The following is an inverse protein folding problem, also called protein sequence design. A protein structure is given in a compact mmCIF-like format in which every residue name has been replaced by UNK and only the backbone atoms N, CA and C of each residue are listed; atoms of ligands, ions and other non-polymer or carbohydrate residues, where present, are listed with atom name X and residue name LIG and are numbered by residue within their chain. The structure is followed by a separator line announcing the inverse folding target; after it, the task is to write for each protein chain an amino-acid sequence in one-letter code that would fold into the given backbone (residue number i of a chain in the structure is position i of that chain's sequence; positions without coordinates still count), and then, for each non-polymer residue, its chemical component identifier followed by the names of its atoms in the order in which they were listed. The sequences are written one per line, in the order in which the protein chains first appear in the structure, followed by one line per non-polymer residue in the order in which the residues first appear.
data_IF_860237004771
#
_entry.id   IF_860237004771
#
_cell.length_a   1.000
_cell.length_b   1.000
_cell.length_c   1.000
_cell.angle_alpha   90.00
_cell.angle_beta   90.00
_cell.angle_gamma   90.00
#
_symmetry.space_group_name_H-M   'P 1'
#
loop_
_entity.id
_entity.type
_entity.pdbx_description
1 polymer ?
#
# COMPACT_ATOMS: atom_id res chain seq x y z
N UNK A 1 -60.67 -5.76 28.10
CA UNK A 1 -59.96 -6.70 26.59
C UNK A 1 -58.74 -5.92 26.65
N UNK A 2 -57.59 -6.09 27.14
CA UNK A 2 -56.19 -5.67 26.69
C UNK A 2 -55.61 -4.20 26.79
N UNK A 3 -54.92 -4.20 27.93
CA UNK A 3 -53.57 -2.78 27.88
C UNK A 3 -52.81 -4.15 29.04
N UNK A 4 -51.27 -4.54 28.29
CA UNK A 4 -50.07 -5.00 28.98
C UNK A 4 -49.35 -5.74 27.89
N UNK A 5 -48.37 -5.51 28.14
CA UNK A 5 -47.22 -6.01 27.48
C UNK A 5 -46.51 -5.36 26.00
N UNK A 6 -45.14 -4.35 25.96
CA UNK A 6 -44.25 -4.84 25.56
C UNK A 6 -43.44 -3.49 25.83
N UNK A 7 -42.16 -3.69 26.81
CA UNK A 7 -40.95 -3.77 26.64
C UNK A 7 -40.14 -3.13 26.41
N UNK A 8 -39.28 -2.31 27.15
CA UNK A 8 -37.83 -2.02 26.47
C UNK A 8 -37.13 -2.56 25.37
N UNK A 9 -36.56 -1.35 24.33
CA UNK A 9 -35.74 -2.01 23.46
C UNK A 9 -34.69 -0.88 23.54
N UNK A 10 -33.32 -1.35 24.91
CA UNK A 10 -32.57 -0.36 24.69
C UNK A 10 -31.69 -0.76 23.80
N UNK A 11 -31.76 0.39 22.64
CA UNK A 11 -30.77 0.15 21.69
C UNK A 11 -29.36 0.50 22.23
N UNK A 12 -28.66 -0.52 22.71
CA UNK A 12 -27.15 -0.43 23.24
C UNK A 12 -26.34 0.05 22.17
N UNK A 13 -25.29 0.68 22.35
CA UNK A 13 -24.33 0.94 21.75
C UNK A 13 -23.33 0.00 21.86
N UNK A 14 -23.00 -0.32 20.27
CA UNK A 14 -21.69 -1.35 20.49
C UNK A 14 -20.71 -0.26 20.36
N UNK A 15 -19.56 -1.09 21.55
CA UNK A 15 -18.75 -0.44 22.43
C UNK A 15 -17.78 -0.24 21.12
N UNK A 16 -17.51 1.07 20.58
CA UNK A 16 -16.64 1.16 19.78
C UNK A 16 -15.00 0.38 19.69
N UNK A 17 -14.89 -0.76 18.52
CA UNK A 17 -14.38 -2.07 18.61
C UNK A 17 -12.51 -1.22 18.17
N UNK A 18 -11.59 -1.66 19.27
CA UNK A 18 -10.15 -1.40 18.65
C UNK A 18 -10.14 -2.23 17.31
N UNK A 19 -9.65 -0.89 16.77
CA UNK A 19 -8.88 -1.53 15.31
C UNK A 19 -7.71 -2.82 15.29
N UNK A 20 -8.69 -4.23 14.82
CA UNK A 20 -7.23 -5.39 14.49
C UNK A 20 -6.52 -4.91 13.90
N UNK A 21 -5.78 -3.37 13.04
CA UNK A 21 -4.71 -3.28 12.33
C UNK A 21 -4.05 -2.15 13.07
N UNK A 22 -2.42 -2.11 12.73
CA UNK A 22 -1.74 -1.46 13.37
C UNK A 22 -0.67 -0.57 11.87
N UNK A 23 0.03 0.21 12.63
CA UNK A 23 0.34 0.98 11.66
C UNK A 23 2.35 0.84 12.14
N UNK A 24 3.15 0.82 10.89
CA UNK A 24 4.34 1.16 11.25
C UNK A 24 5.12 2.08 10.77
N UNK A 25 5.80 3.45 11.45
CA UNK A 25 5.99 4.29 11.21
C UNK A 25 7.60 4.38 10.92
N UNK A 26 8.46 4.72 10.09
CA UNK A 26 10.03 4.79 9.91
C UNK A 26 10.06 6.03 9.59
N UNK A 27 11.88 6.17 9.87
CA UNK A 27 12.32 7.36 9.58
C UNK A 27 12.62 7.55 8.32
N UNK A 28 12.76 6.41 7.45
CA UNK A 28 12.94 6.46 5.95
C UNK A 28 12.14 5.55 5.03
N UNK A 29 11.75 6.04 4.08
CA UNK A 29 11.05 5.48 3.23
C UNK A 29 12.03 3.30 3.04
N UNK A 30 13.18 3.67 2.85
CA UNK A 30 14.11 2.48 2.54
C UNK A 30 13.72 1.52 3.72
N UNK A 31 13.39 2.09 4.95
CA UNK A 31 13.46 1.08 6.07
C UNK A 31 11.67 0.29 5.71
N UNK A 32 11.44 1.07 5.41
CA UNK A 32 10.07 0.31 5.15
C UNK A 32 10.12 -0.54 4.11
N UNK A 33 10.81 -0.61 2.94
CA UNK A 33 10.67 -1.63 1.39
C UNK A 33 11.85 -2.61 2.73
N UNK A 34 12.85 -2.29 3.46
CA UNK A 34 13.56 -3.42 4.36
C UNK A 34 12.62 -4.27 4.92
N UNK A 35 12.04 -3.42 5.96
CA UNK A 35 11.08 -4.27 6.93
C UNK A 35 9.95 -4.94 5.86
N UNK A 36 9.21 -4.41 5.31
CA UNK A 36 8.28 -5.24 3.91
C UNK A 36 8.65 -6.51 3.63
N UNK A 37 10.02 -6.31 3.15
CA UNK A 37 10.43 -7.89 2.43
C UNK A 37 10.91 -8.88 4.20
N UNK A 38 11.43 -8.17 4.62
CA UNK A 38 11.81 -8.91 5.77
C UNK A 38 10.38 -9.88 6.83
N UNK A 39 9.40 -8.96 6.88
CA UNK A 39 8.16 -10.06 7.46
C UNK A 39 6.88 -10.55 5.95
N UNK A 40 7.12 -9.88 5.06
CA UNK A 40 6.52 -11.06 3.59
C UNK A 40 7.35 -12.57 4.00
N UNK A 41 8.82 -12.08 3.84
CA UNK A 41 9.38 -13.58 4.17
C UNK A 41 9.49 -14.31 5.42
N UNK A 42 9.16 -14.01 6.42
CA UNK A 42 8.50 -14.42 7.74
C UNK A 42 6.80 -14.88 7.40
N UNK A 43 5.98 -14.57 6.62
CA UNK A 43 4.67 -14.54 5.79
C UNK A 43 3.59 -14.24 6.56
N UNK A 44 4.24 -12.86 6.92
CA UNK A 44 3.55 -12.15 7.61
C UNK A 44 2.15 -11.04 6.62
N UNK A 45 0.94 -11.47 6.70
CA UNK A 45 0.30 -10.44 6.23
C UNK A 45 -0.12 -9.07 7.03
N UNK A 46 1.04 -8.11 5.88
CA UNK A 46 1.37 -6.90 5.80
C UNK A 46 1.05 -6.25 4.34
N UNK A 47 0.68 -4.74 4.48
CA UNK A 47 0.64 -3.86 3.53
C UNK A 47 1.29 -2.57 3.56
N UNK A 48 1.86 -2.52 2.17
CA UNK A 48 2.25 -0.75 2.07
C UNK A 48 1.30 0.01 2.22
N UNK A 49 1.23 1.31 2.71
CA UNK A 49 0.16 2.53 2.60
C UNK A 49 0.86 3.27 2.75
N UNK A 50 0.36 4.20 1.99
CA UNK A 50 0.52 5.96 2.36
C UNK A 50 0.18 6.32 3.90
N UNK A 51 1.33 7.23 5.11
CA UNK A 51 0.83 7.49 6.26
C UNK A 51 -0.37 8.11 5.75
N UNK A 52 -1.23 8.70 7.58
CA UNK A 52 -2.25 9.33 7.74
C UNK A 52 -2.03 10.81 7.06
N UNK A 53 -2.92 11.58 6.77
CA UNK A 53 -2.80 12.93 6.05
C UNK A 53 -1.85 13.89 6.98
N UNK A 54 -2.05 13.47 8.15
CA UNK A 54 -1.64 14.55 9.61
C UNK A 54 -0.22 14.71 9.46
N UNK A 55 0.53 13.51 8.99
CA UNK A 55 1.92 12.98 9.04
C UNK A 55 2.84 13.11 7.77
N UNK A 56 2.12 12.75 6.46
CA UNK A 56 2.51 13.02 5.47
C UNK A 56 3.49 14.18 5.26
N UNK A 57 4.88 14.05 4.59
CA UNK A 57 5.64 14.95 4.38
C UNK A 57 6.43 14.76 2.55
N UNK A 58 6.09 13.32 1.58
CA UNK A 58 5.70 13.48 0.08
C UNK A 58 6.02 12.02 -0.11
N UNK A 59 7.06 11.04 -0.63
CA UNK A 59 6.70 9.80 -1.23
C UNK A 59 6.89 8.91 0.28
N UNK A 60 6.43 9.36 1.69
CA UNK A 60 6.10 8.31 2.85
C UNK A 60 5.80 7.20 2.71
N UNK A 61 5.83 6.26 3.75
CA UNK A 61 5.41 5.10 3.61
C UNK A 61 5.21 4.41 5.14
N UNK A 62 4.06 3.24 5.20
CA UNK A 62 3.77 2.94 6.29
C UNK A 62 3.85 1.20 6.30
N UNK A 63 3.66 0.49 6.79
CA UNK A 63 3.52 -0.82 7.11
C UNK A 63 2.24 -0.95 8.68
N UNK A 64 1.78 -1.04 7.52
CA UNK A 64 0.00 -1.92 7.78
C UNK A 64 -0.13 -2.96 7.85
N UNK A 65 -0.40 -3.60 9.33
CA UNK A 65 -0.13 -4.78 10.02
C UNK A 65 -1.25 -5.36 11.06
N UNK A 66 -1.92 -6.64 10.76
CA UNK A 66 -2.72 -7.16 11.78
C UNK A 66 -1.85 -7.05 13.57
N UNK A 67 -2.46 -6.35 14.54
CA UNK A 67 -1.92 -6.38 15.69
C UNK A 67 -1.69 -8.02 16.77
N UNK A 68 -2.51 -8.86 16.51
CA UNK A 68 -2.45 -9.66 16.80
C UNK A 68 -1.16 -10.46 16.14
N UNK A 69 -0.36 -10.18 15.19
CA UNK A 69 1.19 -10.20 14.78
C UNK A 69 1.81 -9.57 15.35
N UNK A 70 2.00 -8.01 16.10
CA UNK A 70 2.89 -7.37 16.53
C UNK A 70 3.97 -8.06 17.15
N UNK A 71 3.95 -8.62 18.16
CA UNK A 71 4.84 -9.29 18.69
C UNK A 71 5.78 -10.22 17.40
N UNK A 72 5.32 -10.89 16.79
CA UNK A 72 6.52 -11.44 15.90
C UNK A 72 7.13 -10.57 14.74
N UNK A 73 6.14 -9.80 14.58
CA UNK A 73 6.56 -8.68 13.49
C UNK A 73 7.47 -8.10 14.27
N UNK A 74 7.69 -7.34 15.50
CA UNK A 74 8.83 -7.14 16.09
C UNK A 74 9.84 -7.71 16.37
N UNK A 75 9.76 -8.87 16.68
CA UNK A 75 10.88 -9.77 16.94
C UNK A 75 12.09 -9.89 15.56
N UNK A 76 10.55 -9.87 14.68
CA UNK A 76 11.45 -10.15 13.35
C UNK A 76 12.48 -9.28 13.06
N UNK A 77 11.90 -8.07 12.87
CA UNK A 77 12.46 -6.75 12.81
C UNK A 77 13.57 -6.31 13.44
N UNK A 78 13.18 -6.69 14.93
CA UNK A 78 14.88 -6.24 15.83
C UNK A 78 15.83 -7.34 15.32
N UNK A 79 15.39 -8.52 15.19
CA UNK A 79 17.01 -9.38 14.48
C UNK A 79 17.54 -9.11 13.52
N UNK A 80 16.92 -7.90 12.75
CA UNK A 80 17.53 -7.54 11.40
C UNK A 80 17.60 -6.19 11.23
N UNK A 81 17.59 -5.71 12.48
CA UNK A 81 18.28 -4.32 12.68
C UNK A 81 17.09 -3.00 12.11
N UNK A 82 15.68 -3.39 11.83
CA UNK A 82 15.18 -2.68 11.01
C UNK A 82 13.41 -2.50 11.84
N UNK A 83 13.89 -2.19 13.50
CA UNK A 83 12.92 -1.56 13.75
C UNK A 83 12.26 -0.36 14.27
N UNK A 84 10.91 -0.59 13.58
CA UNK A 84 10.08 0.61 13.49
C UNK A 84 10.05 2.37 14.16
N UNK A 85 10.80 3.35 13.95
CA UNK A 85 10.27 4.34 15.13
C UNK A 85 9.11 4.26 15.75
N UNK A 86 7.75 3.92 15.61
CA UNK A 86 6.44 4.36 16.26
C UNK A 86 6.12 2.96 15.77
N UNK A 87 5.02 2.16 16.59
CA UNK A 87 3.88 1.77 16.34
C UNK A 87 2.34 2.20 17.07
N UNK A 88 1.54 2.45 16.13
CA UNK A 88 0.14 2.85 16.25
C UNK A 88 -0.62 2.17 16.34
N UNK A 89 -1.58 1.93 17.40
CA UNK A 89 -2.98 1.07 16.85
C UNK A 89 -3.94 2.06 16.27
N UNK A 90 -4.63 1.57 15.24
CA UNK A 90 -5.55 2.40 14.68
C UNK A 90 -7.19 2.70 15.85
N UNK A 91 -6.78 2.86 16.98
CA UNK A 91 -8.15 2.92 17.54
C UNK A 91 -8.95 4.03 17.24
N UNK A 92 -8.57 5.38 16.77
CA UNK A 92 -9.17 6.49 16.52
C UNK A 92 -9.28 6.63 14.30
N UNK A 93 -10.13 6.75 14.03
CA UNK A 93 -10.25 7.16 13.19
C UNK A 93 -9.37 8.13 12.50
N UNK A 94 -8.95 9.15 13.57
CA UNK A 94 -7.89 9.80 12.61
C UNK A 94 -6.69 9.23 11.78
N UNK A 95 -6.08 8.02 12.02
CA UNK A 95 -5.21 7.73 11.77
C UNK A 95 -5.26 6.61 10.64
N UNK A 96 -6.33 6.26 10.11
CA UNK A 96 -6.30 5.31 8.88
C UNK A 96 -4.96 5.48 7.25
N UNK A 97 -4.31 4.43 7.55
CA UNK A 97 -3.02 4.65 6.29
C UNK A 97 -4.30 4.81 4.87
N UNK A 98 -3.63 5.87 4.21
CA UNK A 98 -4.60 6.07 3.10
C UNK A 98 -4.26 5.19 1.92
N UNK A 99 -4.94 5.43 0.84
CA UNK A 99 -4.71 4.26 -0.29
C UNK A 99 -3.39 4.99 -0.59
N UNK A 100 -2.67 4.20 -0.69
CA UNK A 100 -0.65 4.76 -1.58
C UNK A 100 -1.45 4.78 -2.97
N UNK A 101 -2.45 4.39 -3.80
CA UNK A 101 -2.75 4.38 -5.02
C UNK A 101 -3.79 5.82 -5.20
N UNK A 102 -3.90 6.06 -6.86
CA UNK A 102 -4.30 6.66 -7.03
C UNK A 102 -4.70 6.59 -8.41
N UNK A 103 -5.82 5.92 -8.77
CA UNK A 103 -6.42 5.38 -10.34
C UNK A 103 -7.02 6.04 -11.09
N UNK A 104 -6.88 6.56 -12.03
CA UNK A 104 -7.56 7.35 -13.28
C UNK A 104 -8.07 6.85 -14.45
N UNK A 105 -9.74 6.55 -14.79
CA UNK A 105 -9.43 6.16 -16.03
C UNK A 105 -9.81 7.09 -16.95
N UNK A 106 -9.16 7.10 -18.05
CA UNK A 106 -8.87 7.60 -19.47
C UNK A 106 -10.03 7.48 -20.28
N UNK A 107 -10.90 6.53 -19.94
CA UNK A 107 -11.60 5.69 -21.51
C UNK A 107 -10.94 5.23 -22.02
N UNK A 108 -10.16 4.84 -23.10
CA UNK A 108 -9.45 3.69 -23.53
C UNK A 108 -8.16 3.53 -22.43
N UNK A 109 -7.81 3.87 -21.77
CA UNK A 109 -6.91 3.84 -20.86
C UNK A 109 -6.98 3.68 -19.71
N UNK A 110 -6.12 3.35 -18.87
CA UNK A 110 -6.26 3.17 -17.24
C UNK A 110 -5.05 3.12 -16.27
N UNK A 111 -4.83 4.61 -15.64
CA UNK A 111 -3.26 4.70 -15.31
C UNK A 111 -3.51 4.29 -13.46
N UNK A 112 -2.88 3.95 -12.77
CA UNK A 112 -2.52 3.41 -11.66
C UNK A 112 -1.34 4.24 -11.03
N UNK A 113 -1.17 5.19 -10.34
CA UNK A 113 0.02 5.88 -9.20
C UNK A 113 0.22 5.38 -8.10
N UNK A 114 1.11 4.89 -7.82
CA UNK A 114 1.77 4.87 -6.31
C UNK A 114 2.87 5.78 -5.99
N UNK A 115 2.83 6.73 -5.13
CA UNK A 115 3.36 8.14 -4.53
C UNK A 115 3.68 8.87 -6.14
N UNK A 116 4.58 9.07 -6.42
CA UNK A 116 5.03 9.64 -7.80
C UNK A 116 5.46 9.36 -8.49
N UNK A 117 5.11 7.97 -9.08
CA UNK A 117 5.39 6.84 -9.92
C UNK A 117 4.02 6.65 -10.77
N UNK A 118 3.89 6.59 -12.01
CA UNK A 118 2.74 6.15 -12.56
C UNK A 118 2.90 5.29 -13.51
N UNK A 119 1.92 4.22 -14.40
CA UNK A 119 1.77 3.26 -15.02
C UNK A 119 0.22 3.46 -15.85
N UNK A 120 0.47 3.52 -16.91
CA UNK A 120 -1.26 3.54 -18.04
C UNK A 120 -1.17 2.31 -18.77
N UNK A 121 -2.17 1.54 -18.90
CA UNK A 121 -2.19 0.46 -20.18
C UNK A 121 -3.52 1.07 -20.88
N UNK A 122 -3.21 0.33 -22.22
CA UNK A 122 -4.33 0.47 -22.74
C UNK A 122 -5.17 -0.65 -22.32
N UNK A 123 -6.69 -0.33 -21.97
CA UNK A 123 -7.24 -1.42 -21.22
C UNK A 123 -7.94 -2.56 -22.43
N UNK A 124 -8.07 -2.67 -23.99
CA UNK A 124 -8.09 -3.57 -24.93
C UNK A 124 -6.94 -4.39 -25.05
N UNK A 125 -5.74 -3.95 -25.31
CA UNK A 125 -4.68 -4.75 -25.37
C UNK A 125 -3.71 -5.21 -24.48
N UNK A 126 -3.81 -3.97 -22.99
CA UNK A 126 -3.06 -4.69 -22.23
C UNK A 126 -1.72 -4.28 -22.46
N UNK A 127 -1.40 -3.14 -23.14
CA UNK A 127 -0.32 -2.61 -23.29
C UNK A 127 0.17 -1.63 -22.08
N UNK A 128 1.38 -1.48 -22.20
CA UNK A 128 2.13 -0.27 -21.11
C UNK A 128 2.37 0.73 -22.33
N UNK A 129 1.45 1.58 -22.08
CA UNK A 129 1.89 3.08 -22.73
C UNK A 129 2.25 4.03 -22.45
N UNK A 130 2.27 4.24 -20.60
CA UNK A 130 3.09 4.91 -20.35
C UNK A 130 3.87 4.75 -19.14
N UNK A 131 4.67 5.24 -18.80
CA UNK A 131 5.38 5.20 -17.47
C UNK A 131 5.72 6.44 -17.19
N UNK A 132 5.40 7.21 -16.05
CA UNK A 132 5.99 8.80 -15.55
C UNK A 132 6.15 8.99 -14.21
N UNK A 133 6.53 9.76 -14.13
CA UNK A 133 6.65 10.32 -12.43
C UNK A 133 7.88 10.43 -12.28
N UNK A 134 8.01 10.67 -11.03
CA UNK A 134 9.39 10.57 -10.14
C UNK A 134 10.42 11.20 -10.67
N UNK A 135 11.54 11.32 -10.17
CA UNK A 135 13.20 11.88 -10.16
C UNK A 135 14.47 11.17 -10.10
N UNK A 136 13.68 9.81 -9.83
CA UNK A 136 14.90 9.12 -9.53
C UNK A 136 15.77 8.56 -10.83
N UNK A 137 17.44 8.27 -11.06
CA UNK A 137 17.75 7.99 -12.47
C UNK A 137 17.57 6.94 -13.23
N UNK A 138 16.91 6.10 -12.24
CA UNK A 138 16.49 4.76 -12.82
C UNK A 138 15.45 4.90 -13.59
N UNK A 139 14.52 6.01 -13.54
CA UNK A 139 13.20 5.88 -14.11
C UNK A 139 13.32 6.19 -15.57
N UNK A 140 14.03 6.67 -16.41
CA UNK A 140 14.06 6.80 -17.62
C UNK A 140 14.39 5.23 -18.46
N UNK A 141 15.38 4.66 -17.96
CA UNK A 141 15.58 3.12 -18.00
C UNK A 141 13.92 2.45 -17.72
N UNK A 142 13.89 2.32 -16.72
CA UNK A 142 12.45 1.31 -16.83
C UNK A 142 11.43 1.84 -17.38
N UNK A 143 11.16 3.14 -17.95
CA UNK A 143 10.57 3.55 -18.92
C UNK A 143 10.39 2.48 -20.41
N UNK A 144 12.01 3.07 -20.39
CA UNK A 144 12.25 2.60 -21.96
C UNK A 144 12.16 0.96 -22.07
N UNK A 145 12.14 0.25 -20.81
CA UNK A 145 11.91 -1.20 -20.71
C UNK A 145 10.79 -1.67 -20.61
N UNK A 146 9.49 -0.64 -20.73
CA UNK A 146 8.26 -1.28 -20.23
C UNK A 146 7.46 -0.96 -21.21
N UNK A 147 7.51 0.36 -21.40
CA UNK A 147 6.54 1.05 -22.52
C UNK A 147 6.79 0.32 -24.02
N UNK A 148 5.39 -0.14 -24.54
CA UNK A 148 4.93 -0.88 -25.83
C UNK A 148 4.98 -3.03 -25.24
N UNK A 149 5.11 -2.99 -24.23
CA UNK A 149 4.81 -4.72 -23.70
C UNK A 149 3.75 -5.21 -23.10
N UNK A 150 3.81 -5.54 -23.07
CA UNK A 150 2.08 -6.46 -22.76
C UNK A 150 2.09 -6.06 -20.95
N UNK A 151 1.18 -5.80 -20.10
CA UNK A 151 1.24 -5.60 -18.70
C UNK A 151 1.96 -6.70 -18.23
N UNK A 152 1.21 -8.26 -18.78
CA UNK A 152 1.92 -9.50 -18.21
C UNK A 152 2.97 -10.28 -18.44
N UNK A 153 4.04 -9.93 -19.54
CA UNK A 153 5.02 -9.67 -20.18
C UNK A 153 6.16 -9.07 -19.92
N UNK A 154 5.13 -8.04 -19.64
CA UNK A 154 6.54 -6.88 -19.21
C UNK A 154 7.35 -7.16 -17.99
N UNK A 155 8.91 -6.78 -17.92
CA UNK A 155 9.98 -6.98 -16.98
C UNK A 155 8.84 -6.42 -15.30
N UNK A 156 9.62 -7.08 -14.36
CA UNK A 156 8.95 -6.35 -12.98
C UNK A 156 10.00 -4.77 -12.83
N UNK A 157 9.10 -4.21 -12.21
CA UNK A 157 10.25 -2.69 -12.19
C UNK A 157 11.18 -2.67 -11.07
N UNK A 158 10.60 -4.25 -9.73
CA UNK A 158 11.86 -4.38 -8.13
C UNK A 158 13.01 -5.20 -9.02
N UNK A 159 12.56 -6.11 -10.44
CA UNK A 159 13.89 -6.61 -10.57
C UNK A 159 15.15 -5.76 -11.63
N UNK A 160 14.33 -4.16 -11.93
CA UNK A 160 15.25 -3.91 -12.71
C UNK A 160 15.61 -2.40 -12.29
N UNK A 161 14.95 -2.09 -11.05
CA UNK A 161 15.52 -0.69 -10.16
C UNK A 161 16.17 -0.75 -9.19
N UNK A 162 16.72 -0.04 -8.70
CA UNK A 162 16.95 -0.21 -7.12
C UNK A 162 16.73 1.00 -6.38
N UNK A 163 15.70 2.23 -7.33
CA UNK A 163 15.79 3.23 -6.33
C UNK A 163 13.97 3.30 -5.65
N UNK A 164 13.92 4.13 -5.00
CA UNK A 164 12.33 4.42 -4.02
C UNK A 164 11.51 5.22 -5.73
N UNK A 165 11.85 5.44 -7.02
CA UNK A 165 10.95 5.51 -7.44
C UNK A 165 10.12 3.85 -8.43
N UNK A 166 11.91 3.31 -8.53
CA UNK A 166 11.33 2.05 -9.12
C UNK A 166 10.55 1.01 -8.17
N UNK A 167 10.57 1.22 -6.33
CA UNK A 167 9.90 0.18 -5.88
C UNK A 167 8.55 1.34 -6.13
N UNK A 168 8.23 2.31 -6.33
CA UNK A 168 6.94 2.95 -6.36
C UNK A 168 6.01 2.52 -7.35
N UNK A 169 6.79 2.47 -8.65
CA UNK A 169 6.69 2.02 -9.87
C UNK A 169 5.93 0.39 -9.70
N UNK A 170 6.84 -0.74 -9.08
CA UNK A 170 6.60 -1.69 -8.99
C UNK A 170 5.15 -1.69 -7.97
N UNK A 171 5.30 -1.35 -7.30
CA UNK A 171 3.52 -0.94 -6.73
C UNK A 171 2.19 -0.98 -6.92
N UNK A 172 2.80 0.26 -8.30
CA UNK A 172 1.89 0.58 -9.28
C UNK A 172 1.40 -0.56 -10.28
N UNK A 173 2.96 -1.03 -10.60
CA UNK A 173 2.63 -1.90 -11.52
C UNK A 173 1.65 -3.01 -11.24
N UNK A 174 1.97 -3.43 -9.61
CA UNK A 174 1.42 -4.86 -9.10
C UNK A 174 -0.07 -4.33 -9.05
N UNK A 175 -0.77 -3.10 -8.51
CA UNK A 175 -2.16 -2.69 -8.61
C UNK A 175 -2.57 -2.87 -9.96
N UNK A 176 -2.14 -2.68 -10.81
CA UNK A 176 -2.90 -2.65 -12.24
C UNK A 176 -2.76 -3.43 -12.37
N UNK A 177 -1.88 -4.70 -12.25
CA UNK A 177 -2.03 -6.58 -12.97
C UNK A 177 -3.33 -6.46 -12.01
N UNK A 178 -3.58 -6.65 -10.85
CA UNK A 178 -4.72 -6.90 -10.26
C UNK A 178 -6.01 -6.62 -10.23
N UNK A 179 -6.11 -5.08 -10.76
CA UNK A 179 -7.23 -4.32 -11.76
C UNK A 179 -7.43 -4.94 -13.30
N UNK A 180 -6.30 -5.59 -13.77
CA UNK A 180 -6.69 -5.97 -15.00
C UNK A 180 -6.54 -7.43 -15.57
N UNK A 181 -7.01 -8.14 -14.14
CA UNK A 181 -7.03 -9.02 -14.18
C UNK A 181 -8.50 -9.36 -14.46
N UNK A 182 -8.94 -9.79 -15.58
CA UNK A 182 -10.30 -10.50 -16.04
C UNK A 182 -10.46 -11.80 -15.38
#
# INVERSE_FOLDING_TARGET
MNFLKKIFHSGGSKPKGLSERGIMVFHHTSEVIKAESLLKEAGLDIQVKGPPPEIQTGCDMVIDFPLISQLQALEVLEKNNASPFKVISVQDHLLEPVSLYNVKDFGDFLMVRAANMKITVDKKSLEIVNVSGGGCPDVPFLSDQMVGINLFEAPEPRSLGQTLCGYSLHLAYEEMKRRCRG
#
